data_IF_596903328997
#
_entry.id   IF_596903328997
#
_cell.length_a   1.000
_cell.length_b   1.000
_cell.length_c   1.000
_cell.angle_alpha   90.00
_cell.angle_beta   90.00
_cell.angle_gamma   90.00
#
_symmetry.space_group_name_H-M   'P 1'
#
loop_
_entity.id
_entity.type
_entity.pdbx_description
1 polymer ?
#
# COMPACT_ATOMS: atom_id res chain seq x y z
N UNK A 1 -6.67 -11.78 -21.32
CA UNK A 1 -6.54 -10.18 -21.52
C UNK A 1 -5.76 -10.14 -20.78
N UNK A 2 -4.24 -9.55 -21.44
CA UNK A 2 -3.17 -9.12 -20.28
C UNK A 2 -3.90 -7.74 -19.58
N UNK A 3 -4.36 -7.60 -18.46
CA UNK A 3 -4.81 -6.78 -17.46
C UNK A 3 -3.28 -5.57 -17.59
N UNK A 4 -3.87 -4.24 -18.00
CA UNK A 4 -2.80 -3.02 -17.67
C UNK A 4 -2.21 -3.11 -16.46
N UNK A 5 -1.19 -3.71 -16.17
CA UNK A 5 -0.27 -3.64 -14.56
C UNK A 5 -0.72 -2.39 -13.94
N UNK A 6 -1.14 -1.35 -14.38
CA UNK A 6 -1.09 -0.22 -13.87
C UNK A 6 -2.50 -0.35 -13.20
N UNK A 7 -3.54 -0.42 -14.07
CA UNK A 7 -5.08 -0.71 -13.95
C UNK A 7 -5.16 -1.70 -12.71
N UNK A 8 -4.77 -2.80 -12.76
CA UNK A 8 -4.78 -4.14 -11.97
C UNK A 8 -4.00 -3.45 -10.44
N UNK A 9 -2.82 -2.76 -10.62
CA UNK A 9 -2.54 -1.58 -9.25
C UNK A 9 -2.92 -1.01 -8.56
N UNK A 10 -4.16 -0.15 -9.30
CA UNK A 10 -5.00 0.88 -9.09
C UNK A 10 -6.40 -0.37 -8.38
N UNK A 11 -6.84 -0.90 -9.11
CA UNK A 11 -7.92 -1.70 -8.57
C UNK A 11 -7.50 -2.68 -6.93
N UNK A 12 -6.35 -3.19 -6.55
CA UNK A 12 -5.65 -3.55 -5.50
C UNK A 12 -5.63 -2.73 -4.51
N UNK A 13 -5.13 -1.69 -4.64
CA UNK A 13 -4.70 -0.17 -3.66
C UNK A 13 -6.22 0.34 -3.39
N UNK A 14 -7.06 0.64 -4.25
CA UNK A 14 -8.65 0.67 -4.47
C UNK A 14 -9.03 -0.48 -3.00
N UNK A 15 -8.55 -1.34 -2.43
CA UNK A 15 -9.41 -2.35 -1.58
C UNK A 15 -8.71 -2.01 -0.35
N UNK A 16 -7.71 -1.20 -0.03
CA UNK A 16 -7.09 -1.13 1.50
C UNK A 16 -7.68 0.44 2.16
N UNK A 17 -8.06 0.50 2.85
CA UNK A 17 -8.65 1.72 3.63
C UNK A 17 -7.89 2.75 3.24
N UNK A 18 -7.84 4.40 3.09
CA UNK A 18 -7.44 4.92 2.72
C UNK A 18 -6.12 5.56 2.92
N UNK A 19 -6.07 5.65 4.40
CA UNK A 19 -4.70 5.74 5.25
C UNK A 19 -3.86 4.88 5.12
N UNK A 20 -4.18 3.04 5.01
CA UNK A 20 -3.16 2.71 4.50
C UNK A 20 -2.39 2.23 3.20
N UNK A 21 -3.59 2.81 2.33
CA UNK A 21 -3.18 3.22 0.88
C UNK A 21 -2.08 4.32 0.44
N UNK A 22 -2.72 5.71 1.39
CA UNK A 22 -2.03 6.74 1.09
C UNK A 22 -0.24 6.53 2.00
N UNK A 23 -0.18 5.78 2.91
CA UNK A 23 1.50 5.32 3.80
C UNK A 23 2.00 4.41 2.80
N UNK A 24 1.28 3.52 1.51
CA UNK A 24 2.36 2.69 0.88
C UNK A 24 2.74 3.84 -0.52
N UNK A 25 1.88 4.83 -0.88
CA UNK A 25 1.92 5.74 -1.96
C UNK A 25 3.20 6.16 -1.42
N UNK A 26 3.11 7.45 -0.28
CA UNK A 26 3.95 8.58 0.27
C UNK A 26 6.05 6.81 0.33
N UNK A 27 5.78 5.83 0.60
CA UNK A 27 7.02 5.39 1.12
C UNK A 27 7.59 4.89 0.02
N UNK A 28 6.84 3.98 -0.53
CA UNK A 28 6.99 3.28 -1.72
C UNK A 28 7.06 3.71 -3.53
N UNK A 29 6.33 5.08 -3.37
CA UNK A 29 6.11 6.00 -4.48
C UNK A 29 6.90 6.73 -4.39
N UNK A 30 6.54 7.40 -3.09
CA UNK A 30 7.62 9.02 -3.58
C UNK A 30 8.79 8.62 -2.51
N UNK A 31 9.00 7.42 -1.79
CA UNK A 31 10.23 7.22 -1.35
C UNK A 31 10.31 7.62 0.32
N UNK A 32 9.44 8.21 1.03
CA UNK A 32 9.20 8.83 2.07
C UNK A 32 9.61 8.32 3.49
N UNK A 33 10.78 8.84 4.32
CA UNK A 33 10.87 8.27 5.11
C UNK A 33 9.89 8.10 6.53
N UNK A 34 9.90 7.05 7.44
CA UNK A 34 8.71 6.79 8.30
C UNK A 34 8.65 8.45 9.10
N UNK A 35 9.66 8.82 9.42
CA UNK A 35 9.71 10.15 10.47
C UNK A 35 9.21 11.61 8.82
N UNK A 36 9.10 11.24 8.06
CA UNK A 36 8.49 12.09 7.21
C UNK A 36 7.03 12.19 6.98
N UNK A 37 6.71 10.66 6.55
CA UNK A 37 5.46 10.14 7.11
C UNK A 37 4.56 10.45 8.25
N UNK A 38 5.24 10.62 9.74
CA UNK A 38 4.60 11.51 10.51
C UNK A 38 4.16 12.71 10.34
N UNK A 39 5.14 13.37 9.71
CA UNK A 39 4.74 14.99 9.41
C UNK A 39 3.60 15.00 8.30
N UNK A 40 3.60 14.02 7.42
CA UNK A 40 2.50 14.07 6.12
C UNK A 40 1.00 14.02 6.85
N UNK A 41 1.01 12.69 7.44
CA UNK A 41 -0.18 12.11 8.43
C UNK A 41 -0.52 12.79 9.42
N UNK A 42 0.11 13.27 10.59
CA UNK A 42 -0.30 13.80 11.80
C UNK A 42 -0.15 12.41 13.06
N UNK A 43 -0.24 11.19 12.40
CA UNK A 43 0.39 10.21 13.16
C UNK A 43 2.17 10.13 13.70
N UNK A 44 1.45 9.41 14.77
CA UNK A 44 2.60 8.97 15.49
C UNK A 44 3.62 8.45 14.76
N UNK A 45 4.83 8.08 14.79
CA UNK A 45 6.10 7.43 14.57
C UNK A 45 5.39 5.64 14.86
N UNK A 46 5.39 4.98 16.00
CA UNK A 46 4.48 3.78 16.10
C UNK A 46 3.28 3.39 14.94
N UNK A 47 2.09 4.18 15.15
CA UNK A 47 1.06 3.90 14.04
C UNK A 47 1.26 3.89 12.97
N UNK A 48 2.23 4.76 12.31
CA UNK A 48 2.63 5.10 10.76
C UNK A 48 3.69 3.45 10.42
N UNK A 49 4.67 3.11 11.62
CA UNK A 49 5.30 1.80 11.45
C UNK A 49 4.65 0.67 11.02
N UNK A 50 3.46 0.51 12.40
CA UNK A 50 2.35 -0.49 12.65
C UNK A 50 1.16 -0.31 11.54
N UNK A 51 0.83 0.44 10.92
CA UNK A 51 0.03 0.58 9.66
C UNK A 51 0.52 0.34 8.18
N UNK A 52 1.63 0.85 8.37
CA UNK A 52 2.37 0.40 7.12
C UNK A 52 2.85 -1.05 6.68
N UNK A 53 3.32 -1.45 7.76
CA UNK A 53 3.03 -3.00 7.95
C UNK A 53 2.14 -3.53 7.72
N UNK A 54 0.93 -3.75 8.39
CA UNK A 54 -0.25 -4.14 7.92
C UNK A 54 -0.85 -3.70 6.93
N UNK A 55 -0.87 -2.79 6.00
CA UNK A 55 -1.08 -2.23 4.71
C UNK A 55 -0.44 -3.03 3.84
N UNK A 56 1.05 -3.12 3.74
CA UNK A 56 2.07 -4.04 3.41
C UNK A 56 1.75 -5.31 2.84
N UNK A 57 1.36 -5.73 4.21
CA UNK A 57 1.38 -7.20 4.06
C UNK A 57 -0.34 -7.97 3.72
N UNK A 58 -1.05 -6.48 3.50
CA UNK A 58 -2.86 -6.89 3.17
C UNK A 58 -2.62 -6.62 1.22
N UNK A 59 -1.67 -6.01 0.88
CA UNK A 59 -1.41 -5.90 -0.30
C UNK A 59 -0.79 -6.77 -1.08
N UNK A 60 0.32 -7.52 -0.04
CA UNK A 60 1.11 -9.03 -0.61
C UNK A 60 0.05 -10.07 -1.50
N UNK A 61 -0.69 -9.84 0.33
CA UNK A 61 -1.40 -11.14 -0.23
C UNK A 61 -2.52 -10.93 -1.09
N UNK A 62 -2.73 -9.84 -1.43
CA UNK A 62 -3.93 -9.13 -2.42
C UNK A 62 -3.38 -9.50 -4.13
N UNK A 63 -2.11 -9.12 -3.95
CA UNK A 63 -1.13 -8.85 -5.30
C UNK A 63 -1.15 -10.84 -5.41
N UNK A 64 -0.67 -11.20 -4.57
CA UNK A 64 -0.29 -13.03 -4.89
C UNK A 64 -1.82 -13.33 -4.85
N UNK A 65 -2.74 -13.37 -4.55
CA UNK A 65 -3.87 -14.03 -4.61
C UNK A 65 -4.66 -14.01 -6.20
N UNK A 66 -4.50 -12.88 -6.82
CA UNK A 66 -4.33 -12.54 -8.12
C UNK A 66 -3.61 -12.90 -9.19
N UNK A 67 -2.44 -13.05 -8.90
CA UNK A 67 -1.69 -13.59 -9.86
C UNK A 67 -2.02 -15.52 -9.66
N UNK A 68 -2.41 -16.01 -8.46
CA UNK A 68 -2.91 -17.89 -8.45
C UNK A 68 -3.73 -17.68 -9.40
N UNK A 69 -4.77 -16.83 -9.64
CA UNK A 69 -6.10 -17.24 -10.25
C UNK A 69 -5.79 -16.50 -11.92
N UNK A 70 -4.83 -16.25 -12.69
CA UNK A 70 -4.57 -16.05 -13.71
C UNK A 70 -3.82 -17.50 -14.02
N UNK A 71 -3.18 -18.56 -13.27
CA UNK A 71 -2.38 -19.27 -13.65
C UNK A 71 -2.94 -20.76 -13.67
#
# INVERSE_FOLDING_TARGET
MKKNLNHYLDELLALLPETERLLLILRDGYGYSFIQMTKATGLTYKQVRSRYQKAFQKFKKLFEKGQKMDS
#
